data_IF_197655799843
#
_entry.id   IF_197655799843
#
_cell.length_a   1.000
_cell.length_b   1.000
_cell.length_c   1.000
_cell.angle_alpha   90.00
_cell.angle_beta   90.00
_cell.angle_gamma   90.00
#
_symmetry.space_group_name_H-M   'P 1'
#
loop_
_entity.id
_entity.type
_entity.pdbx_description
1 polymer ?
#
# COMPACT_ATOMS: atom_id res chain seq x y z
N UNK A 1 51.06 6.82 41.94
CA UNK A 1 49.65 6.27 42.37
C UNK A 1 49.17 7.37 41.03
N UNK A 2 48.34 6.86 40.42
CA UNK A 2 46.99 7.46 39.55
C UNK A 2 46.70 9.11 39.42
N UNK A 3 46.61 9.50 38.18
CA UNK A 3 45.51 9.21 37.06
C UNK A 3 45.78 10.75 36.08
N UNK A 4 45.16 10.75 34.98
CA UNK A 4 44.13 11.37 34.07
C UNK A 4 45.49 11.70 32.74
N UNK A 5 45.17 11.10 31.89
CA UNK A 5 43.66 11.24 30.40
C UNK A 5 43.93 12.27 29.55
N UNK A 6 44.30 11.25 28.51
CA UNK A 6 44.42 11.35 26.94
C UNK A 6 43.13 12.52 26.56
N UNK A 7 43.88 13.61 25.93
CA UNK A 7 42.89 14.46 24.95
C UNK A 7 42.87 14.36 23.52
N UNK A 8 42.71 13.16 22.91
CA UNK A 8 42.13 13.06 21.41
C UNK A 8 41.48 12.54 21.12
N UNK A 9 40.18 13.11 20.69
CA UNK A 9 38.95 12.08 19.45
C UNK A 9 38.63 13.34 19.16
N UNK A 10 38.25 13.71 17.85
CA UNK A 10 37.96 12.58 16.60
C UNK A 10 37.21 13.12 16.08
N UNK A 11 37.30 14.12 14.77
CA UNK A 11 36.45 14.53 13.96
C UNK A 11 35.78 13.51 13.19
N UNK A 12 34.69 12.96 13.62
CA UNK A 12 34.05 11.55 12.62
C UNK A 12 32.73 12.39 11.88
N UNK A 13 32.96 12.10 10.92
CA UNK A 13 32.19 12.10 9.77
C UNK A 13 30.24 12.42 9.73
N UNK A 14 29.55 13.62 9.58
CA UNK A 14 28.16 12.86 9.31
C UNK A 14 28.21 11.41 7.64
N UNK A 15 27.40 10.91 8.38
CA UNK A 15 26.66 10.19 7.20
C UNK A 15 25.15 10.06 7.63
N UNK A 16 24.51 10.93 6.31
CA UNK A 16 23.30 11.21 6.18
C UNK A 16 22.45 9.77 6.27
N UNK A 17 21.48 9.67 7.01
CA UNK A 17 20.50 8.78 7.36
C UNK A 17 19.37 9.26 6.76
N UNK A 18 19.27 9.94 5.52
CA UNK A 18 18.14 9.96 3.81
C UNK A 18 17.50 9.32 3.90
N UNK A 19 16.46 8.59 4.79
CA UNK A 19 15.36 8.07 4.29
C UNK A 19 14.49 7.77 5.16
N UNK A 20 13.69 8.76 6.11
CA UNK A 20 12.78 8.58 6.88
C UNK A 20 11.82 9.91 6.40
N UNK A 21 11.76 10.73 4.86
CA UNK A 21 11.43 12.34 4.55
C UNK A 21 10.08 12.28 3.45
N UNK A 22 9.13 10.47 3.84
CA UNK A 22 7.76 11.00 2.37
C UNK A 22 6.48 10.67 3.50
N UNK A 23 6.70 10.58 4.85
CA UNK A 23 5.33 10.50 5.96
C UNK A 23 4.63 11.97 5.61
N UNK A 24 5.35 12.90 5.54
CA UNK A 24 4.77 13.93 6.20
C UNK A 24 4.64 14.91 5.08
N UNK A 25 4.78 15.09 3.63
CA UNK A 25 4.97 15.85 2.80
C UNK A 25 2.76 15.82 2.30
N UNK A 26 2.65 16.84 2.54
CA UNK A 26 1.03 17.02 2.69
C UNK A 26 0.20 17.38 3.88
N UNK A 27 0.93 17.43 5.00
CA UNK A 27 0.31 17.30 6.24
C UNK A 27 -0.30 16.49 7.32
N UNK A 28 -0.44 16.82 8.27
CA UNK A 28 -0.54 15.49 9.18
C UNK A 28 -2.31 15.12 9.34
N UNK A 29 -2.88 13.97 8.49
CA UNK A 29 -4.28 13.12 9.19
C UNK A 29 -3.78 11.96 9.69
N UNK A 30 -4.59 12.53 11.21
CA UNK A 30 -4.40 12.29 12.07
C UNK A 30 -5.60 10.95 12.51
N UNK A 31 -5.17 9.84 12.21
CA UNK A 31 -6.05 8.69 12.72
C UNK A 31 -6.56 7.75 11.15
N UNK A 32 -6.02 8.61 9.99
CA UNK A 32 -6.35 7.61 9.22
C UNK A 32 -5.60 6.24 8.82
N UNK A 33 -5.80 5.67 7.52
CA UNK A 33 -5.41 3.72 7.52
C UNK A 33 -4.30 4.20 6.75
N UNK A 34 -3.13 3.94 7.30
CA UNK A 34 -1.70 3.32 7.01
C UNK A 34 -1.86 1.94 6.41
N UNK A 35 -1.82 1.80 5.21
CA UNK A 35 -1.51 -0.13 4.84
C UNK A 35 -0.10 -0.24 4.12
N UNK A 36 -0.49 -1.55 4.24
CA UNK A 36 0.81 -2.18 3.15
C UNK A 36 -0.54 -2.85 1.82
N UNK A 37 0.14 -3.48 0.52
CA UNK A 37 -1.01 -3.50 -0.48
C UNK A 37 0.10 -4.32 -1.25
N UNK A 38 -0.77 -6.14 -1.35
CA UNK A 38 -0.33 -7.02 -2.21
C UNK A 38 -1.37 -7.32 -3.42
N UNK A 39 -1.05 -7.80 -4.47
CA UNK A 39 -1.95 -8.90 -5.37
C UNK A 39 -1.04 -10.47 -4.95
N UNK A 40 -2.24 -11.29 -4.41
CA UNK A 40 -2.27 -12.43 -4.48
C UNK A 40 -3.11 -13.17 -5.18
N UNK A 41 -3.02 -14.75 -5.61
CA UNK A 41 -3.14 -15.69 -5.97
C UNK A 41 -3.58 -15.56 -7.78
N UNK A 42 -2.88 -14.81 -8.33
CA UNK A 42 -2.91 -14.18 -9.46
C UNK A 42 -3.15 -15.43 -10.26
N UNK A 43 -3.95 -15.58 -11.48
CA UNK A 43 -4.04 -15.92 -12.27
C UNK A 43 -5.11 -16.22 -13.59
N UNK A 44 -4.54 -16.35 -14.61
CA UNK A 44 -5.17 -15.85 -15.86
C UNK A 44 -5.19 -17.56 -16.86
N UNK A 45 -6.38 -17.31 -17.03
CA UNK A 45 -7.44 -18.44 -18.20
C UNK A 45 -7.49 -17.95 -19.15
N UNK A 46 -7.49 -18.57 -20.52
CA UNK A 46 -8.51 -18.56 -21.66
C UNK A 46 -9.27 -19.74 -21.75
N UNK A 47 -11.03 -19.07 -22.01
CA UNK A 47 -11.76 -20.30 -22.28
C UNK A 47 -11.84 -19.79 -24.08
N UNK A 48 -12.42 -21.21 -24.49
CA UNK A 48 -13.26 -20.67 -25.83
C UNK A 48 -14.28 -21.26 -25.97
N UNK A 49 -15.91 -20.01 -26.70
CA UNK A 49 -16.51 -20.44 -26.21
C UNK A 49 -17.19 -21.66 -27.43
N UNK A 50 -18.25 -21.82 -27.81
CA UNK A 50 -18.75 -22.56 -29.01
C UNK A 50 -18.63 -22.22 -30.63
N UNK A 51 -18.68 -20.95 -30.12
CA UNK A 51 -18.63 -19.68 -31.70
C UNK A 51 -17.01 -19.86 -31.77
N UNK A 52 -15.96 -20.36 -31.24
CA UNK A 52 -14.68 -20.07 -31.49
C UNK A 52 -13.97 -18.82 -31.28
N UNK A 53 -14.52 -17.72 -29.75
CA UNK A 53 -14.36 -16.79 -29.08
C UNK A 53 -13.44 -17.01 -28.24
N UNK A 54 -12.45 -16.03 -28.27
CA UNK A 54 -11.96 -16.61 -27.37
C UNK A 54 -11.99 -15.50 -26.26
N UNK A 55 -12.15 -15.96 -24.72
CA UNK A 55 -12.41 -14.93 -23.46
C UNK A 55 -10.61 -15.27 -22.54
N UNK A 56 -10.29 -13.81 -22.06
CA UNK A 56 -9.09 -14.02 -20.84
C UNK A 56 -9.99 -13.73 -19.72
N UNK A 57 -9.90 -15.04 -18.53
CA UNK A 57 -10.15 -14.72 -17.43
C UNK A 57 -8.91 -14.12 -16.25
N UNK A 58 -9.38 -12.89 -15.73
CA UNK A 58 -8.32 -12.42 -14.55
C UNK A 58 -8.84 -13.21 -13.00
N UNK A 59 -8.13 -13.65 -12.44
CA UNK A 59 -8.21 -13.68 -10.98
C UNK A 59 -7.30 -13.46 -10.13
N UNK A 60 -7.30 -12.81 -9.14
CA UNK A 60 -6.74 -12.72 -8.06
C UNK A 60 -7.15 -12.09 -6.96
N UNK A 61 -6.49 -11.73 -5.64
CA UNK A 61 -7.13 -11.20 -4.27
C UNK A 61 -6.41 -9.84 -4.55
N UNK A 62 -6.70 -9.04 -3.65
CA UNK A 62 -6.45 -7.84 -3.41
C UNK A 62 -5.64 -7.63 -1.88
N UNK A 63 -5.06 -7.68 -1.26
CA UNK A 63 -5.01 -8.21 0.00
C UNK A 63 -3.82 -6.89 0.72
N UNK A 64 -4.70 -6.18 1.68
CA UNK A 64 -4.33 -4.61 2.38
C UNK A 64 -4.36 -5.35 4.17
N UNK A 65 -2.52 -5.23 4.55
CA UNK A 65 -2.56 -4.61 6.17
C UNK A 65 -2.37 -3.91 6.54
N UNK A 66 -3.18 -3.35 7.62
CA UNK A 66 -3.26 -1.89 8.27
C UNK A 66 -1.62 -2.17 9.40
N UNK A 67 -1.03 -1.29 9.20
CA UNK A 67 0.06 -0.76 9.61
C UNK A 67 -0.10 -0.76 11.43
N UNK A 68 0.93 -1.22 12.61
CA UNK A 68 0.86 -0.74 13.65
C UNK A 68 0.80 0.85 13.87
N UNK A 69 -0.33 1.44 14.87
CA UNK A 69 -0.75 2.77 15.02
C UNK A 69 -1.50 3.30 13.81
N UNK A 70 -1.62 2.92 13.14
CA UNK A 70 -2.74 3.05 11.79
C UNK A 70 -4.50 3.17 12.58
N UNK A 71 -5.27 4.44 11.75
CA UNK A 71 -6.53 4.37 12.50
C UNK A 71 -7.50 3.52 11.32
N UNK A 72 -9.31 4.33 11.60
CA UNK A 72 -9.65 3.84 10.80
C UNK A 72 -10.39 4.75 9.88
N UNK A 73 -11.17 3.79 8.77
CA UNK A 73 -11.41 4.68 7.70
C UNK A 73 -11.25 3.74 6.37
N UNK A 74 -11.31 4.78 4.94
CA UNK A 74 -10.89 4.17 3.94
C UNK A 74 -9.83 4.07 2.93
N UNK A 75 -9.17 3.00 2.39
CA UNK A 75 -8.26 3.29 1.20
C UNK A 75 -8.76 3.25 -0.11
N UNK A 76 -8.25 4.01 -1.18
CA UNK A 76 -8.85 3.76 -2.25
C UNK A 76 -7.30 4.23 -3.21
N UNK A 77 -7.47 2.62 -4.07
CA UNK A 77 -6.02 2.40 -4.43
C UNK A 77 -6.13 3.48 -5.77
N UNK A 78 -4.99 4.05 -6.02
CA UNK A 78 -4.59 5.33 -7.35
C UNK A 78 -3.81 4.77 -8.29
N UNK A 79 -3.57 5.08 -9.54
CA UNK A 79 -2.77 5.12 -10.65
C UNK A 79 -1.34 6.02 -9.95
N UNK A 80 -0.57 6.45 -10.85
CA UNK A 80 0.14 7.55 -11.17
C UNK A 80 -0.19 9.08 -11.26
N UNK A 81 -1.33 9.19 -11.75
CA UNK A 81 -2.22 10.70 -12.28
C UNK A 81 -3.10 10.52 -11.29
N UNK A 82 -3.23 9.11 -10.44
CA UNK A 82 -4.66 10.05 -9.08
C UNK A 82 -5.74 9.31 -9.71
N UNK A 83 -5.84 8.54 -10.45
CA UNK A 83 -7.29 7.93 -10.90
C UNK A 83 -7.75 6.42 -9.88
N UNK A 84 -8.80 6.41 -9.90
CA UNK A 84 -8.86 5.19 -8.68
C UNK A 84 -9.18 4.15 -9.78
N UNK A 85 -8.17 3.14 -9.07
CA UNK A 85 -8.15 1.75 -10.02
C UNK A 85 -9.16 0.63 -9.79
N UNK A 86 -9.39 0.50 -8.47
CA UNK A 86 -10.10 -0.10 -7.67
C UNK A 86 -11.51 0.34 -6.99
N UNK A 87 -12.12 -0.60 -6.59
CA UNK A 87 -13.08 0.23 -5.44
C UNK A 87 -12.53 0.18 -4.14
N UNK A 88 -13.22 1.36 -3.29
CA UNK A 88 -12.39 1.37 -2.04
C UNK A 88 -12.45 0.20 -1.04
N UNK A 89 -11.25 0.12 0.05
CA UNK A 89 -11.21 -0.90 0.67
C UNK A 89 -11.68 -0.08 2.15
N UNK A 90 -12.43 -0.73 3.03
CA UNK A 90 -12.89 -0.13 4.40
C UNK A 90 -12.07 -0.96 5.71
N UNK A 91 -11.46 -0.24 5.92
CA UNK A 91 -10.40 -0.52 7.39
C UNK A 91 -11.25 -0.12 9.07
N UNK A 92 -12.29 -0.68 9.54
CA UNK A 92 -13.16 -0.86 10.42
C UNK A 92 -12.43 -0.80 11.43
N UNK A 93 -11.37 -0.92 11.62
CA UNK A 93 -11.17 -0.73 13.08
C UNK A 93 -9.23 -0.53 13.08
N UNK A 94 -8.84 0.18 14.02
CA UNK A 94 -7.50 1.13 14.34
C UNK A 94 -6.53 -0.13 14.34
N UNK A 95 -5.19 -0.35 13.86
CA UNK A 95 -4.21 -1.36 14.37
C UNK A 95 -3.61 -0.41 15.78
N UNK A 96 -3.78 -1.05 16.89
CA UNK A 96 -2.77 -0.67 17.90
C UNK A 96 -1.70 -0.68 17.25
N UNK A 97 -0.76 0.64 18.38
CA UNK A 97 0.66 0.49 18.21
C UNK A 97 1.53 -0.58 18.84
N UNK A 98 0.54 -1.05 20.04
CA UNK A 98 1.23 -2.10 20.58
C UNK A 98 1.47 -3.28 19.63
N UNK A 99 0.46 -3.41 18.63
CA UNK A 99 0.70 -4.54 18.24
C UNK A 99 2.34 -4.86 17.29
N UNK A 100 2.54 -5.87 17.56
CA UNK A 100 4.25 -5.95 16.55
C UNK A 100 4.13 -6.37 15.13
N UNK A 101 2.57 -6.95 14.83
CA UNK A 101 2.84 -7.34 13.36
C UNK A 101 1.51 -6.32 12.82
N UNK A 102 1.07 -6.40 11.39
CA UNK A 102 0.49 -5.56 10.67
C UNK A 102 -1.27 -6.09 11.13
N UNK A 103 -2.21 -5.26 11.10
CA UNK A 103 -3.64 -5.74 11.41
C UNK A 103 -4.07 -5.99 9.80
N UNK A 104 -5.01 -7.26 10.03
CA UNK A 104 -6.05 -7.77 8.66
C UNK A 104 -5.46 -8.81 8.20
N UNK A 105 -5.82 -9.70 7.43
CA UNK A 105 -6.06 -9.17 5.68
C UNK A 105 -7.53 -8.75 5.74
N UNK A 106 -7.04 -7.21 5.11
CA UNK A 106 -8.42 -7.16 4.19
C UNK A 106 -8.49 -7.23 3.05
N UNK A 107 -8.97 -7.81 2.61
CA UNK A 107 -8.88 -8.42 0.82
C UNK A 107 -10.04 -8.42 0.59
N UNK A 108 -9.85 -8.47 -1.14
CA UNK A 108 -11.42 -8.88 -1.50
C UNK A 108 -10.63 -9.44 -2.96
N UNK A 109 -11.42 -10.32 -3.76
CA UNK A 109 -11.19 -11.30 -4.51
C UNK A 109 -11.83 -10.20 -5.81
N UNK A 110 -10.91 -9.83 -6.90
CA UNK A 110 -11.56 -9.87 -8.13
C UNK A 110 -11.18 -10.24 -9.43
N UNK A 111 -12.58 -10.91 -10.03
CA UNK A 111 -12.72 -11.72 -11.54
C UNK A 111 -12.91 -10.52 -12.66
N UNK A 112 -12.25 -10.42 -13.46
CA UNK A 112 -12.45 -9.99 -14.75
C UNK A 112 -12.34 -11.04 -15.92
N UNK A 113 -13.15 -10.92 -16.85
CA UNK A 113 -13.47 -11.57 -18.32
C UNK A 113 -14.00 -10.48 -19.44
N UNK A 114 -12.81 -11.02 -20.24
CA UNK A 114 -12.64 -10.00 -21.53
C UNK A 114 -12.55 -10.80 -22.60
N UNK A 115 -13.11 -10.09 -23.44
CA UNK A 115 -12.50 -10.67 -25.19
C UNK A 115 -11.00 -10.35 -25.55
N UNK A 116 -10.47 -9.26 -25.19
CA UNK A 116 -9.40 -8.85 -25.72
C UNK A 116 -8.35 -9.21 -24.17
N UNK A 117 -6.74 -9.38 -24.29
CA UNK A 117 -6.08 -9.50 -23.77
C UNK A 117 -6.05 -7.66 -22.71
N UNK A 118 -6.72 -7.58 -21.80
CA UNK A 118 -6.07 -6.37 -20.70
C UNK A 118 -5.28 -6.14 -20.43
N UNK A 119 -4.69 -4.62 -20.54
CA UNK A 119 -3.02 -4.27 -20.30
C UNK A 119 -3.20 -4.14 -18.44
N UNK A 120 -2.11 -4.23 -17.81
CA UNK A 120 -2.41 -4.18 -16.68
C UNK A 120 -2.30 -2.56 -16.15
N UNK A 121 -2.88 -2.04 -14.98
CA UNK A 121 -3.13 -0.97 -14.48
C UNK A 121 -2.27 -0.96 -13.14
N UNK A 122 -1.17 0.10 -12.69
CA UNK A 122 -0.53 0.08 -11.82
C UNK A 122 -1.22 1.02 -10.69
N UNK A 123 -1.45 0.45 -9.64
CA UNK A 123 -1.65 1.25 -8.32
C UNK A 123 0.02 1.48 -7.88
N UNK A 124 -0.02 2.59 -7.83
CA UNK A 124 1.20 3.18 -6.94
C UNK A 124 0.88 4.09 -5.97
N UNK A 125 0.02 4.47 -5.67
CA UNK A 125 -0.22 5.23 -4.84
C UNK A 125 -1.67 4.69 -3.77
N UNK A 126 -2.63 5.51 -2.78
CA UNK A 126 -3.30 5.34 -1.87
C UNK A 126 -4.18 6.73 -1.53
N UNK A 127 -5.03 7.10 -1.54
CA UNK A 127 -5.68 8.01 -1.00
C UNK A 127 -6.48 6.93 0.36
N UNK A 128 -5.64 7.58 1.58
CA UNK A 128 -6.74 7.15 2.72
C UNK A 128 -7.62 8.27 3.18
N UNK A 129 -8.54 7.88 3.62
CA UNK A 129 -9.76 9.00 4.36
C UNK A 129 -9.97 8.49 5.79
N UNK A 130 -9.57 9.40 6.51
CA UNK A 130 -9.80 8.55 8.26
C UNK A 130 -11.60 9.06 8.14
N UNK A 131 -12.15 8.59 9.96
CA UNK A 131 -13.20 8.67 10.11
C UNK A 131 -13.82 10.33 10.08
N UNK A 132 -12.96 11.03 10.39
CA UNK A 132 -13.17 12.30 10.39
C UNK A 132 -13.15 13.25 8.66
N UNK A 133 -13.60 12.42 7.90
CA UNK A 133 -13.52 13.07 6.19
C UNK A 133 -12.13 13.88 6.13
N UNK A 134 -11.05 13.38 7.24
CA UNK A 134 -9.36 13.98 6.11
C UNK A 134 -9.38 12.87 5.46
N UNK A 135 -8.43 13.23 4.21
CA UNK A 135 -7.77 12.84 3.35
C UNK A 135 -6.66 13.22 3.14
N UNK A 136 -5.30 12.02 2.65
CA UNK A 136 -4.13 12.11 2.41
C UNK A 136 -3.70 11.35 1.15
N UNK A 137 -2.96 11.64 0.00
CA UNK A 137 -2.27 10.57 -0.71
C UNK A 137 -1.40 10.34 -0.32
N UNK A 138 -0.56 9.00 -0.30
CA UNK A 138 0.34 8.15 0.49
C UNK A 138 1.17 7.62 -1.27
N UNK A 139 2.31 7.35 -1.16
CA UNK A 139 2.72 6.52 -2.37
C UNK A 139 2.97 4.88 -1.87
N UNK A 140 2.80 4.17 -2.38
CA UNK A 140 3.11 2.56 -2.42
C UNK A 140 4.40 2.39 -2.51
N UNK A 141 5.09 1.57 -1.64
CA UNK A 141 6.38 0.87 -1.46
C UNK A 141 6.60 0.38 -2.39
N UNK A 142 5.65 -0.29 -3.16
CA UNK A 142 5.75 -0.86 -4.32
C UNK A 142 4.81 -1.01 -5.55
N UNK A 143 4.59 -0.54 -6.68
CA UNK A 143 3.51 -0.31 -7.75
C UNK A 143 3.32 -1.98 -7.56
N UNK A 144 1.61 -2.43 -7.62
CA UNK A 144 0.96 -3.51 -7.18
C UNK A 144 0.22 -3.18 -8.90
N UNK A 145 0.55 -4.25 -9.30
CA UNK A 145 -0.11 -4.40 -10.65
C UNK A 145 -1.84 -5.16 -10.82
N UNK A 146 -3.07 -4.83 -11.22
CA UNK A 146 -4.07 -4.60 -11.16
C UNK A 146 -4.77 -5.36 -12.64
N UNK A 147 -5.39 -5.57 -13.00
CA UNK A 147 -6.40 -5.95 -14.17
C UNK A 147 -7.79 -5.45 -14.10
#
# INVERSE_FOLDING_TARGET
MMWGKNLLLGTLLALGLSACSSFFEGGVVWGGPTVLVSRENFSLTTETDQNNNTFYNYRYTIVLYALPGSGTGTVILLDAAGNQVEAPFLIPQACPPSNRDPCGPYSREVAKRSSVPLTPVLAEKYRMVAANGQSKVVDLPAPVELY
#
